data_IF_802692299663
#
_entry.id   IF_802692299663
#
_cell.length_a   1.000
_cell.length_b   1.000
_cell.length_c   1.000
_cell.angle_alpha   90.00
_cell.angle_beta   90.00
_cell.angle_gamma   90.00
#
_symmetry.space_group_name_H-M   'P 1'
#
loop_
_entity.id
_entity.type
_entity.pdbx_description
1 polymer ?
#
# COMPACT_ATOMS: atom_id res chain seq x y z
N UNK A 1 24.31 6.52 -12.83
CA UNK A 1 23.84 5.44 -14.06
C UNK A 1 23.57 4.36 -13.18
N UNK A 2 24.36 3.07 -12.20
CA UNK A 2 24.18 2.60 -12.11
C UNK A 2 22.95 2.22 -10.55
N UNK A 3 23.22 2.99 -10.31
CA UNK A 3 21.70 3.31 -9.07
C UNK A 3 20.58 3.08 -9.58
N UNK A 4 20.00 3.99 -10.78
CA UNK A 4 19.23 4.04 -10.98
C UNK A 4 18.26 2.53 -11.67
N UNK A 5 19.92 2.02 -12.58
CA UNK A 5 19.69 0.94 -13.48
C UNK A 5 18.95 0.03 -12.06
N UNK A 6 19.75 -0.48 -11.02
CA UNK A 6 19.07 -1.08 -9.70
C UNK A 6 17.64 -0.96 -9.39
N UNK A 7 17.72 0.27 -8.73
CA UNK A 7 16.37 0.70 -8.61
C UNK A 7 14.87 0.23 -10.08
N UNK A 8 15.09 0.44 -11.79
CA UNK A 8 14.43 0.18 -12.60
C UNK A 8 14.27 -1.45 -12.09
N UNK A 9 15.34 -2.11 -12.11
CA UNK A 9 15.46 -3.73 -12.18
C UNK A 9 14.77 -4.21 -10.93
N UNK A 10 14.27 -4.20 -9.53
CA UNK A 10 13.96 -4.04 -8.85
C UNK A 10 12.62 -3.73 -9.10
N UNK A 11 12.02 -2.29 -9.38
CA UNK A 11 10.67 -1.73 -9.74
C UNK A 11 10.02 -2.98 -10.86
N UNK A 12 10.71 -3.29 -11.79
CA UNK A 12 10.40 -4.24 -12.63
C UNK A 12 10.22 -6.13 -12.43
N UNK A 13 11.25 -6.64 -11.75
CA UNK A 13 11.02 -7.82 -10.67
C UNK A 13 9.90 -7.95 -9.67
N UNK A 14 9.53 -6.51 -8.62
CA UNK A 14 8.43 -5.92 -8.24
C UNK A 14 7.25 -6.35 -9.07
N UNK A 15 7.35 -5.67 -10.35
CA UNK A 15 5.91 -5.67 -11.00
C UNK A 15 5.44 -7.20 -11.25
N UNK A 16 6.11 -7.97 -12.00
CA UNK A 16 6.32 -9.09 -12.47
C UNK A 16 6.06 -10.18 -10.81
N UNK A 17 6.62 -9.90 -10.18
CA UNK A 17 6.10 -10.78 -8.94
C UNK A 17 4.47 -10.63 -8.49
N UNK A 18 4.05 -9.26 -8.61
CA UNK A 18 2.72 -8.99 -8.33
C UNK A 18 1.80 -9.47 -9.48
N UNK A 19 2.03 -9.57 -10.72
CA UNK A 19 1.43 -10.40 -11.88
C UNK A 19 1.15 -11.54 -11.71
N UNK A 20 2.37 -12.10 -11.31
CA UNK A 20 2.40 -13.78 -10.96
C UNK A 20 1.37 -14.25 -10.37
N UNK A 21 1.46 -13.42 -8.37
CA UNK A 21 0.62 -13.76 -7.47
C UNK A 21 -1.01 -13.28 -7.79
N UNK A 22 -1.06 -12.38 -8.65
CA UNK A 22 -2.81 -11.91 -9.18
C UNK A 22 -3.45 -13.44 -10.14
N UNK A 23 -2.32 -14.18 -10.55
CA UNK A 23 -2.67 -15.60 -11.49
C UNK A 23 -2.98 -16.62 -10.80
N UNK A 24 -3.09 -16.85 -9.89
CA UNK A 24 -3.06 -17.81 -8.53
C UNK A 24 -4.32 -17.13 -7.79
N UNK A 25 -5.27 -18.08 -7.29
CA UNK A 25 -5.42 -17.85 -6.42
C UNK A 25 -5.66 -16.77 -4.62
N UNK A 26 -4.44 -17.81 -3.96
CA UNK A 26 -3.48 -17.56 -3.16
C UNK A 26 -3.05 -16.89 -2.91
N UNK A 27 -2.72 -15.88 -4.22
CA UNK A 27 -1.88 -14.74 -4.39
C UNK A 27 -2.73 -13.87 -4.60
N UNK A 28 -4.03 -13.70 -4.74
CA UNK A 28 -5.00 -12.41 -4.31
C UNK A 28 -5.53 -12.86 -3.39
N UNK A 29 -5.55 -13.59 -2.47
CA UNK A 29 -5.83 -13.25 -1.02
C UNK A 29 -5.35 -12.93 -0.15
N UNK A 30 -3.39 -12.86 -0.62
CA UNK A 30 -2.28 -12.23 0.32
C UNK A 30 -2.38 -10.58 -0.16
N UNK A 31 -2.62 -10.58 -1.55
CA UNK A 31 -2.76 -9.28 -1.78
C UNK A 31 -3.92 -8.73 -1.37
N UNK A 32 -5.13 -9.24 -1.63
CA UNK A 32 -6.25 -8.26 -0.61
C UNK A 32 -5.99 -8.47 0.74
N UNK A 33 -5.60 -9.26 1.40
CA UNK A 33 -5.00 -8.72 2.83
C UNK A 33 -4.29 -8.28 3.22
N UNK A 34 -2.95 -7.40 2.21
CA UNK A 34 -2.14 -6.57 2.62
C UNK A 34 -2.87 -5.39 1.95
N UNK A 35 -3.12 -5.22 0.93
CA UNK A 35 -4.62 -4.18 0.39
C UNK A 35 -5.51 -3.72 1.62
N UNK A 36 -6.06 -4.73 2.34
CA UNK A 36 -6.74 -4.53 3.81
C UNK A 36 -6.74 -4.11 4.85
N UNK A 37 -5.25 -4.30 5.16
CA UNK A 37 -4.58 -3.76 5.94
C UNK A 37 -4.05 -2.43 5.69
N UNK A 38 -3.85 -1.94 4.53
CA UNK A 38 -3.15 -0.70 4.42
C UNK A 38 -4.14 0.22 4.50
N UNK A 39 -5.49 -0.30 3.93
CA UNK A 39 -6.68 0.83 4.00
C UNK A 39 -7.28 1.02 5.71
N UNK A 40 -7.00 -0.01 6.59
CA UNK A 40 -7.34 0.19 7.57
C UNK A 40 -6.19 1.06 8.22
N UNK A 41 -4.98 0.87 8.24
CA UNK A 41 -4.42 2.17 8.38
C UNK A 41 -4.70 3.59 7.82
N UNK A 42 -4.71 3.06 6.95
CA UNK A 42 -4.33 4.73 6.32
C UNK A 42 -5.86 5.27 6.79
N UNK A 43 -7.16 4.81 7.04
CA UNK A 43 -8.25 5.28 7.53
C UNK A 43 -8.38 5.77 9.19
N UNK A 44 -7.66 5.15 10.12
CA UNK A 44 -6.99 4.74 10.93
C UNK A 44 -6.12 6.47 11.58
N UNK A 45 -5.07 6.75 10.34
CA UNK A 45 -4.54 8.06 10.62
C UNK A 45 -5.11 9.03 9.96
N UNK A 46 -6.31 8.68 8.65
CA UNK A 46 -7.14 10.05 8.35
C UNK A 46 -8.03 10.38 9.35
N UNK A 47 -8.54 9.78 9.90
CA UNK A 47 -9.40 10.09 11.54
C UNK A 47 -9.00 10.41 12.55
N UNK A 48 -7.60 9.66 12.64
CA UNK A 48 -6.88 10.77 13.71
C UNK A 48 -6.56 11.67 13.60
N UNK A 49 -6.01 12.40 12.49
CA UNK A 49 -6.19 14.15 11.66
C UNK A 49 -7.06 14.77 11.83
N UNK A 50 -8.39 13.84 11.30
CA UNK A 50 -9.73 14.78 11.38
C UNK A 50 -10.47 14.78 12.61
N UNK A 51 -9.83 14.14 13.67
CA UNK A 51 -10.62 14.23 14.83
C UNK A 51 -9.79 15.43 15.57
N UNK A 52 -8.35 15.51 15.52
CA UNK A 52 -7.46 16.50 15.50
C UNK A 52 -7.85 18.55 14.61
N UNK A 53 -8.58 18.06 14.01
CA UNK A 53 -8.72 19.22 12.78
C UNK A 53 -10.43 19.73 13.62
N UNK A 54 -11.24 18.75 13.82
CA UNK A 54 -12.62 19.46 14.80
C UNK A 54 -12.11 19.70 16.32
N UNK A 55 -11.56 18.83 16.74
CA UNK A 55 -10.68 19.63 18.16
C UNK A 55 -10.46 20.91 18.09
N UNK A 56 -9.43 21.78 16.58
CA UNK A 56 -8.51 22.79 16.45
C UNK A 56 -9.74 23.58 16.62
N UNK A 57 -11.00 23.28 15.13
CA UNK A 57 -11.95 23.74 14.86
C UNK A 57 -13.06 24.13 15.82
N UNK A 58 -13.19 23.95 16.47
CA UNK A 58 -14.11 23.82 17.99
C UNK A 58 -15.65 23.43 17.71
N UNK A 59 -15.99 22.42 16.75
CA UNK A 59 -16.66 21.74 16.59
C UNK A 59 -17.29 20.36 17.64
#
# INVERSE_FOLDING_TARGET
MRTIALLAVGAVVGAVVVTRMQQTPKGREVLDAADSRVREFTDAVKDGYSSRDRELRGE
#
